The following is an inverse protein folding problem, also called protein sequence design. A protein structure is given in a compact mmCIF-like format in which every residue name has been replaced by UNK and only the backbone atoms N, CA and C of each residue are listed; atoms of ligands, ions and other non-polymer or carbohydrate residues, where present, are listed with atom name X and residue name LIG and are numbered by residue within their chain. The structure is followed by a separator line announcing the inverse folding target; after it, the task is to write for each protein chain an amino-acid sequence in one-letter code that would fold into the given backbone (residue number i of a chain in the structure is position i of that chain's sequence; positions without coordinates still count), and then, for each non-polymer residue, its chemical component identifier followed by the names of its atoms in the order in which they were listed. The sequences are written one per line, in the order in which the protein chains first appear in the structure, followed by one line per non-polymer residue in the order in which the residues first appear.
data_IF_983106334242
#
_entry.id   IF_983106334242
#
_cell.length_a   1.000
_cell.length_b   1.000
_cell.length_c   1.000
_cell.angle_alpha   90.00
_cell.angle_beta   90.00
_cell.angle_gamma   90.00
#
_symmetry.space_group_name_H-M   'P 1'
#
loop_
_entity.id
_entity.type
_entity.pdbx_description
1 polymer ?
#
# COMPACT_ATOMS: atom_id res chain seq x y z
N UNK A 1 45.63 -28.06 -20.70
CA UNK A 1 44.45 -27.16 -21.73
C UNK A 1 43.20 -26.75 -20.69
N UNK A 2 43.57 -25.94 -19.75
CA UNK A 2 42.33 -25.47 -18.82
C UNK A 2 41.08 -24.91 -19.66
N UNK A 3 40.37 -25.12 -19.86
CA UNK A 3 39.44 -24.81 -20.64
C UNK A 3 38.27 -23.84 -19.66
N UNK A 4 38.51 -22.93 -19.60
CA UNK A 4 37.58 -21.64 -19.25
C UNK A 4 36.30 -22.41 -19.55
N UNK A 5 35.24 -21.88 -18.58
CA UNK A 5 34.24 -21.00 -18.12
C UNK A 5 33.34 -21.02 -16.67
N UNK A 6 32.90 -20.26 -16.34
CA UNK A 6 32.16 -18.82 -16.57
C UNK A 6 31.08 -19.57 -16.69
N UNK A 7 30.14 -19.74 -15.93
CA UNK A 7 28.51 -19.15 -15.67
C UNK A 7 28.37 -19.05 -13.93
N UNK A 8 28.79 -17.42 -13.26
CA UNK A 8 27.72 -17.87 -11.94
C UNK A 8 26.44 -17.93 -12.38
N UNK A 9 25.62 -19.18 -11.66
CA UNK A 9 24.42 -19.22 -11.81
C UNK A 9 23.99 -18.40 -10.46
N UNK A 10 23.31 -17.11 -10.39
CA UNK A 10 22.91 -16.36 -9.99
C UNK A 10 21.63 -16.38 -9.94
N UNK A 11 20.79 -18.02 -9.89
CA UNK A 11 19.58 -17.88 -9.70
C UNK A 11 18.56 -17.39 -8.55
N UNK A 12 18.95 -15.96 -8.10
CA UNK A 12 18.15 -15.24 -7.33
C UNK A 12 16.89 -15.02 -8.10
N UNK A 13 15.93 -14.91 -7.64
CA UNK A 13 14.72 -14.82 -7.54
C UNK A 13 14.89 -13.29 -6.83
N UNK A 14 14.91 -12.34 -7.84
CA UNK A 14 14.59 -10.75 -6.98
C UNK A 14 13.46 -11.13 -7.28
N UNK A 15 12.74 -12.05 -6.43
CA UNK A 15 11.38 -11.31 -6.74
C UNK A 15 11.03 -10.73 -5.53
N UNK A 16 11.03 -9.03 -5.92
CA UNK A 16 9.82 -8.42 -4.98
C UNK A 16 8.55 -8.79 -5.18
N UNK A 17 8.32 -9.61 -4.22
CA UNK A 17 7.21 -10.27 -4.37
C UNK A 17 6.10 -9.32 -3.80
N UNK A 18 5.26 -9.07 -5.74
CA UNK A 18 4.78 -7.30 -4.93
C UNK A 18 3.44 -8.28 -4.22
N UNK A 19 4.16 -7.52 -2.99
CA UNK A 19 2.35 -7.61 -2.21
C UNK A 19 1.18 -7.12 -2.45
N UNK A 20 0.44 -8.06 -2.84
CA UNK A 20 -1.17 -7.50 -3.52
C UNK A 20 -1.94 -6.95 -2.61
N UNK A 21 -1.68 -5.61 -2.80
CA UNK A 21 -2.55 -5.09 -1.73
C UNK A 21 -3.78 -4.52 -2.50
N UNK A 22 -4.44 -5.41 -1.91
CA UNK A 22 -6.19 -4.96 -2.46
C UNK A 22 -6.90 -4.01 -1.51
N UNK A 23 -8.15 -3.52 -1.96
CA UNK A 23 -8.89 -2.55 -1.55
C UNK A 23 -9.65 -3.68 -1.03
N UNK A 24 -10.86 -2.88 -0.03
CA UNK A 24 -11.95 -3.78 0.08
C UNK A 24 -12.76 -4.85 -0.71
N UNK A 25 -13.07 -4.05 -2.14
CA UNK A 25 -13.38 -4.61 -3.46
C UNK A 25 -12.70 -5.48 -4.06
N UNK A 26 -11.20 -5.72 -3.71
CA UNK A 26 -10.54 -6.51 -4.20
C UNK A 26 -9.52 -5.94 -5.57
N UNK A 27 -9.89 -4.64 -5.61
CA UNK A 27 -8.94 -4.10 -7.19
C UNK A 27 -7.53 -3.69 -6.33
N UNK A 28 -6.38 -4.22 -7.11
CA UNK A 28 -5.00 -3.79 -6.82
C UNK A 28 -4.74 -2.81 -6.89
N UNK A 29 -4.62 -2.19 -5.41
CA UNK A 29 -3.71 -0.57 -5.15
C UNK A 29 -1.99 -0.77 -5.76
N UNK A 30 -2.37 0.50 -6.38
CA UNK A 30 -0.13 1.17 -6.80
C UNK A 30 -0.18 2.13 -5.56
N UNK A 31 1.27 2.22 -5.48
CA UNK A 31 1.90 3.17 -5.34
C UNK A 31 1.15 4.72 -6.23
N UNK A 32 0.49 5.84 -5.01
CA UNK A 32 0.38 6.94 -6.11
C UNK A 32 -1.15 7.05 -6.65
N UNK A 33 -2.12 6.08 -6.24
CA UNK A 33 -3.29 5.64 -6.60
C UNK A 33 -3.96 6.67 -5.59
N UNK A 34 -5.16 6.91 -5.44
CA UNK A 34 -6.47 7.80 -5.05
C UNK A 34 -7.54 6.59 -4.15
N UNK A 35 -7.45 6.55 -3.29
CA UNK A 35 -8.52 5.56 -2.15
C UNK A 35 -9.95 6.49 -1.81
N UNK A 36 -10.61 6.14 -1.56
CA UNK A 36 -12.07 6.29 -0.89
C UNK A 36 -12.20 5.75 0.41
N UNK A 37 -12.69 6.58 1.52
CA UNK A 37 -13.39 5.58 2.59
C UNK A 37 -14.30 4.94 2.55
N UNK A 38 -14.67 4.01 3.03
CA UNK A 38 -15.99 2.91 3.20
C UNK A 38 -16.80 3.35 4.53
N UNK A 39 -15.88 3.66 5.56
CA UNK A 39 -16.72 4.09 6.74
C UNK A 39 -15.66 5.21 7.69
N UNK A 40 -16.77 5.68 8.32
CA UNK A 40 -15.88 6.68 9.50
C UNK A 40 -14.89 5.82 10.48
N UNK A 41 -13.44 6.64 10.42
CA UNK A 41 -12.12 5.98 11.11
C UNK A 41 -12.09 7.15 11.94
N UNK A 42 -12.35 7.17 13.34
CA UNK A 42 -11.11 7.44 14.25
C UNK A 42 -9.80 7.12 14.32
N UNK A 43 -9.04 8.22 13.99
CA UNK A 43 -7.71 8.66 14.13
C UNK A 43 -6.84 8.36 15.50
N UNK A 44 -6.22 7.29 15.32
CA UNK A 44 -5.56 7.44 17.14
C UNK A 44 -4.71 8.34 17.10
N UNK A 45 -4.71 8.94 18.51
CA UNK A 45 -3.17 10.14 18.72
C UNK A 45 -4.30 11.31 18.97
N UNK A 46 -5.43 11.51 17.52
CA UNK A 46 -6.08 12.61 17.30
C UNK A 46 -7.64 12.64 17.70
N UNK A 47 -8.31 13.89 18.11
CA UNK A 47 -9.24 13.84 18.31
C UNK A 47 -10.61 14.21 17.46
N UNK A 48 -9.60 13.81 16.10
CA UNK A 48 -10.02 14.23 14.74
C UNK A 48 -11.00 12.30 13.87
N UNK A 49 -11.99 12.60 13.27
CA UNK A 49 -12.59 11.35 12.53
C UNK A 49 -12.90 11.48 11.43
N UNK A 50 -11.85 10.69 10.74
CA UNK A 50 -12.24 10.52 9.05
C UNK A 50 -13.63 10.16 8.58
N UNK A 51 -14.59 11.16 8.08
CA UNK A 51 -15.95 10.91 7.47
C UNK A 51 -15.81 9.44 6.34
N UNK A 52 -16.63 8.90 6.61
CA UNK A 52 -16.88 7.66 5.09
C UNK A 52 -17.29 8.70 4.08
N UNK A 53 -16.47 8.36 2.66
CA UNK A 53 -15.89 9.27 1.87
C UNK A 53 -15.21 10.04 1.19
N UNK A 54 -14.36 10.18 2.46
CA UNK A 54 -13.35 11.27 2.23
C UNK A 54 -12.20 10.81 1.39
N UNK A 55 -11.89 11.44 0.31
CA UNK A 55 -11.01 10.70 -1.02
C UNK A 55 -9.81 11.36 -0.14
N UNK A 56 -8.41 10.03 -0.11
CA UNK A 56 -7.27 10.40 0.20
C UNK A 56 -6.43 9.91 -0.74
N UNK A 57 -5.63 10.92 -1.26
CA UNK A 57 -4.47 10.89 -2.66
C UNK A 57 -3.32 10.03 -2.42
N UNK A 58 -2.81 10.30 -3.29
CA UNK A 58 -1.12 9.47 -3.12
C UNK A 58 -0.77 8.57 -2.13
N UNK A 59 -1.21 7.72 -1.69
CA UNK A 59 -1.50 6.71 -1.28
C UNK A 59 0.21 5.72 -1.80
N UNK A 60 0.96 5.51 -0.29
CA UNK A 60 1.93 4.55 -0.48
C UNK A 60 1.86 3.11 -0.07
N UNK A 61 2.49 2.47 -0.68
CA UNK A 61 2.38 0.72 -0.41
C UNK A 61 3.55 0.93 0.27
N UNK A 62 3.79 0.29 1.76
CA UNK A 62 4.67 -0.10 2.72
C UNK A 62 5.00 -1.45 2.73
N UNK A 63 4.87 -2.25 1.78
CA UNK A 63 5.20 -3.70 1.32
C UNK A 63 4.30 -4.55 2.47
N UNK A 64 3.05 -4.12 2.89
CA UNK A 64 2.85 -4.94 3.81
C UNK A 64 1.05 -5.21 3.81
N UNK A 65 0.57 -6.45 3.60
CA UNK A 65 -0.27 -7.30 2.93
C UNK A 65 -2.02 -6.02 4.15
N UNK A 66 -2.34 -5.94 3.08
CA UNK A 66 -3.67 -5.01 4.16
C UNK A 66 -3.33 -3.68 5.02
N UNK A 67 -2.11 -3.09 4.37
CA UNK A 67 -2.03 -1.95 5.16
C UNK A 67 -1.33 -0.34 4.12
N UNK A 68 -1.84 0.43 4.10
CA UNK A 68 -1.15 1.29 3.26
C UNK A 68 -1.38 2.82 3.76
N UNK A 69 0.07 3.43 3.78
CA UNK A 69 0.42 4.92 3.92
C UNK A 69 -0.27 5.61 3.62
N UNK A 70 -0.83 6.91 3.81
CA UNK A 70 -1.63 7.98 3.27
C UNK A 70 -1.50 9.43 3.86
N UNK A 71 -2.00 10.15 3.31
CA UNK A 71 -1.99 11.66 3.78
C UNK A 71 -2.74 12.18 3.00
N UNK A 72 -3.61 12.72 4.43
CA UNK A 72 -4.83 13.86 4.25
C UNK A 72 -4.06 15.28 4.29
N UNK A 73 -5.69 16.09 4.50
CA UNK A 73 -5.16 17.48 4.55
C UNK A 73 -5.02 18.10 6.24
N UNK A 74 -5.08 17.15 7.12
CA UNK A 74 -4.93 17.18 8.06
C UNK A 74 -3.96 16.52 8.99
N UNK A 75 -3.92 15.02 8.80
CA UNK A 75 -2.57 14.63 9.15
C UNK A 75 -1.67 13.47 8.09
N UNK A 76 -0.70 14.07 7.77
CA UNK A 76 0.58 13.15 7.38
C UNK A 76 1.08 11.95 8.11
N UNK A 77 1.54 10.80 7.39
CA UNK A 77 1.73 9.72 7.71
C UNK A 77 0.77 8.71 8.05
N UNK A 78 -0.12 8.88 7.87
CA UNK A 78 -1.36 8.01 8.51
C UNK A 78 -1.38 6.60 7.79
N UNK A 79 -1.28 5.21 8.86
CA UNK A 79 -1.47 3.94 8.39
C UNK A 79 -3.03 3.48 7.98
N UNK A 80 -3.26 3.82 6.50
CA UNK A 80 -5.18 2.94 6.64
C UNK A 80 -5.07 1.19 6.55
N UNK A 81 -5.99 1.01 6.68
CA UNK A 81 -5.78 -0.71 6.68
C UNK A 81 -6.82 -0.75 5.62
N UNK A 82 -6.23 -1.66 4.62
CA UNK A 82 -7.42 -1.57 3.04
C UNK A 82 -8.65 -2.37 3.06
N UNK A 83 -8.90 -2.76 4.29
CA UNK A 83 -10.12 -3.09 4.40
C UNK A 83 -11.00 -2.00 4.97
N UNK A 84 -10.87 -0.73 4.74
CA UNK A 84 -11.93 0.00 5.10
C UNK A 84 -11.92 1.38 3.87
N UNK A 85 -10.64 1.12 2.39
CA UNK A 85 -10.82 2.07 1.32
C UNK A 85 -11.52 0.84 0.41
N UNK A 86 -11.60 2.12 0.04
CA UNK A 86 -11.92 1.08 -2.05
C UNK A 86 -11.22 2.26 -3.00
N UNK A 87 -10.74 1.82 -3.79
CA UNK A 87 -10.05 2.63 -4.99
C UNK A 87 -11.35 3.64 -5.03
N UNK A 88 -11.01 4.60 -5.39
CA UNK A 88 -11.43 5.80 -6.15
C UNK A 88 -11.74 6.15 -7.74
#
# INVERSE_FOLDING_TARGET
MTRRNSCQRTDYPNEDCPVDVRDSNGNELQDGDSVTLIKDLKVKGTSETIKRGTLVKNIRLNGREGEVECNTKQVKGLVLKTEFVKKA
#
